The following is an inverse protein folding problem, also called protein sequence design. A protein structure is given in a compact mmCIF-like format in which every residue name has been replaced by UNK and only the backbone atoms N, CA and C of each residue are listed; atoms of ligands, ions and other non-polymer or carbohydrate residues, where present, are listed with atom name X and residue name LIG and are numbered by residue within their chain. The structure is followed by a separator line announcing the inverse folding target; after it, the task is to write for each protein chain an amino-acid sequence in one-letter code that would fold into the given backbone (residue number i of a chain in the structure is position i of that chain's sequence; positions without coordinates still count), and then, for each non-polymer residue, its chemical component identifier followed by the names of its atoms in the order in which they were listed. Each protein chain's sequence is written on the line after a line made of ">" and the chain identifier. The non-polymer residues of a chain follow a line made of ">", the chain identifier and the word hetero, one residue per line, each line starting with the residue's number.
data_IF_041394312521
#
_entry.id   IF_041394312521
#
_cell.length_a   1.000
_cell.length_b   1.000
_cell.length_c   1.000
_cell.angle_alpha   90.00
_cell.angle_beta   90.00
_cell.angle_gamma   90.00
#
_symmetry.space_group_name_H-M   'P 1'
#
loop_
_entity.id
_entity.type
_entity.pdbx_description
1 polymer ?
#
# COMPACT_ATOMS: atom_id res chain seq x y z
N UNK A 1 -22.66 23.83 -36.13
CA UNK A 1 -22.88 23.54 -34.04
C UNK A 1 -21.12 23.52 -33.68
N UNK A 2 -21.25 24.41 -32.41
CA UNK A 2 -20.03 24.49 -32.04
C UNK A 2 -19.95 23.19 -31.29
N UNK A 3 -18.76 22.71 -31.13
CA UNK A 3 -18.69 21.29 -30.41
C UNK A 3 -18.70 22.16 -29.24
N UNK A 4 -19.39 22.28 -27.84
CA UNK A 4 -19.85 22.49 -26.38
C UNK A 4 -18.30 21.62 -26.23
N UNK A 5 -17.06 22.15 -25.52
CA UNK A 5 -16.48 21.19 -25.04
C UNK A 5 -16.89 20.82 -23.35
N UNK A 6 -17.58 20.00 -22.87
CA UNK A 6 -17.82 19.42 -22.16
C UNK A 6 -16.57 19.16 -21.19
N UNK A 7 -17.10 20.62 -20.17
CA UNK A 7 -16.06 20.97 -19.41
C UNK A 7 -16.56 19.52 -18.22
N UNK A 8 -15.03 18.55 -17.66
CA UNK A 8 -15.61 17.38 -17.19
C UNK A 8 -15.67 18.03 -16.03
N UNK A 9 -17.02 17.65 -14.91
CA UNK A 9 -16.84 17.86 -13.57
C UNK A 9 -15.99 17.47 -12.92
N UNK A 10 -14.73 17.73 -11.79
CA UNK A 10 -13.52 17.58 -11.26
C UNK A 10 -13.51 17.47 -9.71
N UNK A 11 -14.66 18.32 -9.52
CA UNK A 11 -14.73 18.58 -7.89
C UNK A 11 -16.37 18.98 -7.58
N UNK A 12 -17.23 19.10 -8.47
CA UNK A 12 -18.98 19.49 -8.47
C UNK A 12 -19.57 17.77 -8.19
N UNK A 13 -20.44 18.02 -7.55
CA UNK A 13 -21.16 16.85 -7.20
C UNK A 13 -22.07 16.30 -8.87
N UNK A 14 -21.40 15.13 -8.96
CA UNK A 14 -22.01 14.04 -10.39
C UNK A 14 -23.74 14.11 -10.02
N UNK A 15 -24.14 14.77 -10.97
CA UNK A 15 -25.37 14.14 -11.28
C UNK A 15 -25.49 13.22 -12.18
N UNK A 16 -26.79 12.51 -12.35
CA UNK A 16 -27.31 11.54 -13.00
C UNK A 16 -27.07 10.95 -14.50
N UNK A 17 -26.92 12.44 -14.95
CA UNK A 17 -26.56 12.48 -16.23
C UNK A 17 -24.73 11.89 -16.58
N UNK A 18 -23.99 12.30 -15.37
CA UNK A 18 -22.50 12.74 -15.76
C UNK A 18 -21.84 11.47 -14.56
N UNK A 19 -22.47 11.17 -13.59
CA UNK A 19 -21.71 10.00 -12.85
C UNK A 19 -20.77 8.78 -12.80
N UNK A 20 -21.13 8.92 -14.38
CA UNK A 20 -20.61 7.75 -14.80
C UNK A 20 -19.46 7.90 -16.01
N UNK A 21 -19.45 9.30 -16.45
CA UNK A 21 -17.59 10.17 -17.00
C UNK A 21 -16.44 9.70 -16.08
N UNK A 22 -15.45 9.37 -16.67
CA UNK A 22 -14.49 9.45 -16.19
C UNK A 22 -13.89 10.36 -15.52
N UNK A 23 -12.99 10.55 -14.38
CA UNK A 23 -12.60 11.90 -13.80
C UNK A 23 -11.45 12.64 -15.00
N UNK A 24 -11.44 13.91 -15.17
CA UNK A 24 -10.56 14.53 -16.42
C UNK A 24 -9.00 14.11 -15.72
N UNK A 25 -8.69 14.12 -14.37
CA UNK A 25 -7.57 14.15 -13.70
C UNK A 25 -6.75 12.42 -14.43
N UNK A 26 -7.63 11.69 -14.94
CA UNK A 26 -7.24 10.25 -15.74
C UNK A 26 -6.01 10.52 -16.66
N UNK A 27 -6.45 11.53 -17.48
CA UNK A 27 -5.59 11.78 -18.29
C UNK A 27 -4.50 12.23 -17.78
N UNK A 28 -3.51 12.90 -16.48
CA UNK A 28 -2.38 12.99 -16.31
C UNK A 28 -1.79 11.53 -15.79
N UNK A 29 -2.23 10.70 -15.71
CA UNK A 29 -2.15 9.17 -15.30
C UNK A 29 -2.08 8.12 -16.44
N UNK A 30 -2.37 8.32 -17.46
CA UNK A 30 -2.40 7.30 -19.03
C UNK A 30 -3.45 6.53 -18.43
N UNK A 31 -4.14 6.40 -17.58
CA UNK A 31 -5.33 6.19 -17.06
C UNK A 31 -6.56 6.16 -18.08
N UNK A 32 -7.10 5.41 -18.89
CA UNK A 32 -7.83 5.51 -20.28
C UNK A 32 -9.36 4.55 -20.20
N UNK A 33 -9.32 3.77 -19.02
CA UNK A 33 -10.38 3.21 -18.52
C UNK A 33 -10.39 2.42 -17.45
N UNK A 34 -12.20 2.00 -16.75
CA UNK A 34 -12.25 1.46 -15.76
C UNK A 34 -11.38 -0.26 -15.71
N UNK A 35 -11.53 -0.91 -16.83
CA UNK A 35 -10.66 -2.43 -16.59
C UNK A 35 -9.19 -2.13 -16.57
N UNK A 36 -8.07 -1.17 -16.70
CA UNK A 36 -7.12 -0.97 -16.51
C UNK A 36 -6.84 -0.53 -14.68
N UNK A 37 -8.16 0.00 -14.18
CA UNK A 37 -8.03 -0.30 -12.73
C UNK A 37 -8.33 -1.19 -11.86
N UNK A 38 -8.94 -2.33 -12.57
CA UNK A 38 -9.50 -3.47 -12.26
C UNK A 38 -7.99 -4.62 -12.09
N UNK A 39 -7.73 -4.51 -13.59
CA UNK A 39 -6.83 -5.37 -13.59
C UNK A 39 -5.56 -5.26 -12.56
N UNK A 40 -5.05 -3.87 -11.79
CA UNK A 40 -4.63 -3.53 -10.96
C UNK A 40 -4.76 -3.47 -9.59
N UNK A 41 -6.08 -3.95 -9.20
CA UNK A 41 -6.54 -3.58 -7.90
C UNK A 41 -7.06 -5.62 -7.38
N UNK A 42 -7.58 -6.33 -8.84
CA UNK A 42 -7.93 -7.36 -8.64
C UNK A 42 -7.10 -8.66 -7.78
N UNK A 43 -5.77 -8.35 -8.34
CA UNK A 43 -3.93 -9.22 -7.97
C UNK A 43 -4.34 -9.10 -5.96
N UNK A 44 -4.73 -8.01 -5.43
CA UNK A 44 -4.81 -8.21 -4.16
C UNK A 44 -5.69 -8.72 -3.68
N UNK A 45 -5.85 -10.14 -3.15
CA UNK A 45 -6.71 -10.99 -2.53
C UNK A 45 -6.38 -11.72 -0.68
N UNK A 46 -7.74 -11.18 -0.22
CA UNK A 46 -7.27 -12.47 0.51
C UNK A 46 -7.43 -14.00 1.03
N UNK A 47 -7.02 -14.56 1.63
CA UNK A 47 -7.17 -16.18 1.95
C UNK A 47 -8.13 -16.30 2.29
N UNK A 48 -8.11 -17.87 2.05
CA UNK A 48 -9.90 -18.57 2.56
C UNK A 48 -10.18 -18.28 4.06
N UNK A 49 -9.12 -18.67 4.66
CA UNK A 49 -9.15 -18.57 6.19
C UNK A 49 -9.92 -16.92 6.94
N UNK A 50 -9.99 -15.97 5.58
CA UNK A 50 -10.07 -14.47 6.46
C UNK A 50 -11.86 -14.60 6.21
N UNK A 51 -12.50 -14.16 7.65
CA UNK A 51 -13.38 -14.09 8.22
C UNK A 51 -14.42 -13.20 6.55
N UNK A 52 -15.62 -13.98 6.42
CA UNK A 52 -16.32 -13.08 5.44
C UNK A 52 -16.92 -11.89 5.44
N UNK A 53 -16.69 -11.17 6.93
CA UNK A 53 -17.19 -9.74 7.48
C UNK A 53 -16.01 -9.13 7.03
N UNK A 54 -14.65 -9.45 7.39
CA UNK A 54 -13.68 -8.68 6.78
C UNK A 54 -13.33 -8.46 5.20
N UNK A 55 -13.06 -9.97 4.66
CA UNK A 55 -13.58 -9.89 3.16
C UNK A 55 -14.59 -8.51 2.15
N UNK A 56 -15.60 -8.24 2.99
CA UNK A 56 -16.50 -7.29 2.81
C UNK A 56 -15.83 -5.87 2.76
N UNK A 57 -15.50 -5.50 4.17
CA UNK A 57 -15.02 -4.54 3.88
C UNK A 57 -13.74 -4.17 3.23
N UNK A 58 -12.84 -5.34 3.09
CA UNK A 58 -11.57 -5.20 2.29
C UNK A 58 -12.12 -4.73 0.56
N UNK A 59 -13.23 -5.57 0.28
CA UNK A 59 -13.77 -5.87 -1.02
C UNK A 59 -14.33 -4.46 -1.31
N UNK A 60 -15.28 -3.30 0.01
CA UNK A 60 -15.58 -1.95 -0.41
C UNK A 60 -14.33 -1.27 -0.26
N UNK A 61 -13.23 -1.62 0.08
CA UNK A 61 -12.41 -0.71 -0.29
C UNK A 61 -11.62 -0.62 -1.84
N UNK A 62 -11.34 -2.23 -2.52
CA UNK A 62 -11.37 -2.30 -3.73
C UNK A 62 -12.84 -1.58 -4.28
N UNK A 63 -13.21 -1.87 -4.28
CA UNK A 63 -14.33 -1.46 -5.41
C UNK A 63 -14.35 0.59 -5.16
N UNK A 64 -14.45 0.85 -3.79
CA UNK A 64 -14.08 2.31 -3.61
C UNK A 64 -13.22 2.69 -4.70
N UNK A 65 -11.86 2.10 -4.77
CA UNK A 65 -10.64 1.86 -5.72
C UNK A 65 -11.41 1.80 -6.92
N UNK A 66 -11.70 1.20 -7.81
CA UNK A 66 -12.61 1.26 -9.08
C UNK A 66 -13.37 2.38 -9.35
N UNK A 67 -14.11 3.02 -8.76
CA UNK A 67 -15.17 4.40 -8.80
C UNK A 67 -14.14 5.50 -8.29
N UNK A 68 -12.87 5.25 -7.89
CA UNK A 68 -12.11 6.06 -8.38
C UNK A 68 -11.67 6.80 -10.00
N UNK A 69 -12.21 5.65 -10.42
CA UNK A 69 -12.00 6.39 -12.21
C UNK A 69 -13.15 7.51 -12.41
N UNK A 70 -14.24 7.35 -12.03
CA UNK A 70 -15.34 8.52 -11.85
C UNK A 70 -15.26 10.18 -10.77
N UNK A 71 -14.68 9.27 -9.51
CA UNK A 71 -14.11 10.73 -8.94
C UNK A 71 -13.05 10.24 -8.32
N UNK A 72 -11.90 10.65 -8.80
CA UNK A 72 -10.57 10.79 -8.12
C UNK A 72 -9.96 10.70 -6.91
N UNK A 73 -11.20 11.78 -6.14
CA UNK A 73 -10.96 11.52 -4.66
C UNK A 73 -11.34 10.53 -3.58
N UNK A 74 -11.98 9.74 -4.46
CA UNK A 74 -12.13 7.67 -4.12
C UNK A 74 -10.62 7.32 -4.07
N UNK A 75 -9.61 7.43 -4.21
CA UNK A 75 -8.41 7.32 -4.05
C UNK A 75 -8.19 6.69 -2.67
N UNK A 76 -8.44 8.23 -2.17
CA UNK A 76 -8.11 8.34 -0.37
C UNK A 76 -9.37 8.01 0.29
N UNK A 77 -10.69 7.93 -0.06
CA UNK A 77 -11.08 6.85 0.50
C UNK A 77 -11.23 5.50 0.51
N UNK A 78 -10.95 5.04 -0.50
CA UNK A 78 -10.43 3.17 -0.62
C UNK A 78 -9.79 3.32 0.57
N UNK A 79 -8.33 3.98 0.72
CA UNK A 79 -7.26 3.81 1.38
C UNK A 79 -7.84 4.43 2.58
N UNK A 80 -9.00 4.95 2.54
CA UNK A 80 -9.05 5.24 4.20
C UNK A 80 -10.01 4.05 4.65
N UNK A 81 -10.90 3.46 4.30
CA UNK A 81 -11.71 2.37 3.87
C UNK A 81 -10.83 1.16 4.43
N UNK A 82 -9.69 1.14 4.00
CA UNK A 82 -8.77 0.22 3.49
C UNK A 82 -7.83 0.24 4.82
N UNK A 83 -7.75 1.01 6.09
CA UNK A 83 -7.10 1.15 6.80
C UNK A 83 -8.01 1.06 7.70
N UNK A 84 -9.43 1.19 8.05
CA UNK A 84 -10.33 0.53 8.65
C UNK A 84 -10.13 -0.70 8.64
N UNK A 85 -10.58 -1.45 7.65
CA UNK A 85 -10.85 -3.07 7.20
C UNK A 85 -9.88 -3.69 7.97
N UNK A 86 -8.19 -3.11 7.84
CA UNK A 86 -7.04 -3.38 8.67
C UNK A 86 -7.35 -3.62 10.21
N UNK A 87 -7.35 -2.29 10.39
CA UNK A 87 -7.60 -2.19 12.27
C UNK A 87 -8.78 -2.90 12.93
N UNK A 88 -9.81 -3.32 11.59
CA UNK A 88 -10.94 -4.21 11.70
C UNK A 88 -10.41 -6.17 11.80
N UNK A 89 -9.64 -6.29 10.86
CA UNK A 89 -9.14 -7.86 10.98
C UNK A 89 -8.25 -7.66 12.01
N UNK A 90 -7.38 -6.78 12.52
CA UNK A 90 -6.43 -7.24 13.48
C UNK A 90 -7.40 -7.18 14.85
N UNK A 91 -8.14 -6.51 15.64
CA UNK A 91 -9.04 -6.56 16.23
C UNK A 91 -9.62 -8.01 16.46
N UNK A 92 -10.24 -8.35 15.29
CA UNK A 92 -10.79 -9.44 15.36
C UNK A 92 -9.98 -10.59 15.14
N UNK A 93 -8.86 -10.81 14.48
CA UNK A 93 -7.87 -11.86 14.21
C UNK A 93 -7.23 -12.11 15.93
N UNK A 94 -6.48 -11.09 16.54
CA UNK A 94 -5.97 -11.16 18.02
C UNK A 94 -6.44 -11.44 18.80
N UNK A 95 -8.08 -10.74 18.92
CA UNK A 95 -8.52 -10.49 19.98
C UNK A 95 -8.69 -9.07 20.51
N UNK A 96 -9.43 -8.55 20.55
CA UNK A 96 -9.38 -6.81 21.41
C UNK A 96 -9.52 -7.22 22.52
N UNK A 97 -9.36 -7.79 23.59
CA UNK A 97 -8.71 -7.91 24.74
C UNK A 97 -7.59 -7.92 24.74
N UNK A 98 -7.12 -8.67 24.24
CA UNK A 98 -5.40 -9.27 24.19
C UNK A 98 -4.71 -7.31 23.54
N UNK A 99 -5.51 -6.93 22.82
CA UNK A 99 -4.59 -5.94 22.21
C UNK A 99 -5.10 -5.25 23.34
N UNK A 100 -6.41 -4.72 24.06
CA UNK A 100 -6.47 -3.93 25.42
C UNK A 100 -5.03 -3.62 26.33
N UNK A 101 -4.75 -5.15 27.07
CA UNK A 101 -3.87 -5.36 27.61
C UNK A 101 -2.90 -5.47 26.84
N UNK A 102 -2.34 -5.14 26.06
CA UNK A 102 -1.15 -4.49 25.17
C UNK A 102 -0.72 -3.49 25.64
N UNK A 103 -2.31 -2.46 24.90
CA UNK A 103 -2.15 -1.03 24.82
C UNK A 103 -1.88 -0.24 26.30
N UNK A 104 -2.37 -1.01 27.45
CA UNK A 104 -2.32 -0.64 28.80
C UNK A 104 -1.45 -0.89 29.21
N UNK A 105 -0.26 -1.88 28.77
CA UNK A 105 1.02 -2.09 29.45
C UNK A 105 2.08 -1.05 28.81
N UNK A 106 1.68 -0.31 27.63
CA UNK A 106 2.54 0.78 27.02
C UNK A 106 2.29 1.98 26.95
N UNK A 107 0.52 2.06 28.22
CA UNK A 107 0.29 3.97 28.39
C UNK A 107 -0.46 4.28 26.81
N UNK A 108 -0.61 3.27 26.16
CA UNK A 108 -1.38 4.05 24.86
C UNK A 108 -3.09 3.86 24.80
N UNK A 109 -3.53 4.22 24.17
CA UNK A 109 -5.10 4.45 23.20
C UNK A 109 -5.17 3.04 22.80
N UNK A 110 -5.98 2.11 22.39
CA UNK A 110 -6.02 1.00 21.34
C UNK A 110 -6.49 1.99 19.99
N UNK A 111 -5.47 1.61 18.79
CA UNK A 111 -6.13 1.82 17.41
C UNK A 111 -4.87 1.01 16.58
N UNK A 112 -4.93 2.15 15.64
CA UNK A 112 -4.18 0.94 14.14
C UNK A 112 -2.55 1.35 14.36
N UNK A 113 -2.20 2.52 15.50
CA UNK A 113 -0.70 2.37 15.82
C UNK A 113 -0.76 1.26 16.63
N UNK A 114 -1.11 0.78 17.81
CA UNK A 114 -1.40 -0.16 18.69
C UNK A 114 -1.42 -1.69 18.18
N UNK A 115 -2.62 -1.92 17.70
CA UNK A 115 -2.13 -3.06 16.78
C UNK A 115 -1.54 -3.56 15.75
N UNK A 116 -0.90 -2.49 14.27
CA UNK A 116 0.06 -2.84 14.41
C UNK A 116 1.93 -2.89 15.04
N UNK A 117 2.32 -2.09 16.02
CA UNK A 117 2.62 -2.88 16.89
C UNK A 117 2.83 -3.60 17.36
N UNK A 118 1.72 -4.26 18.06
CA UNK A 118 1.40 -5.65 18.49
C UNK A 118 2.05 -6.74 17.47
N UNK A 119 1.40 -6.66 16.08
CA UNK A 119 1.69 -7.35 15.06
C UNK A 119 3.40 -7.84 15.09
N UNK A 120 3.73 -6.18 14.81
CA UNK A 120 5.51 -6.32 14.88
C UNK A 120 6.34 -7.26 15.89
N UNK A 121 5.88 -6.78 17.34
CA UNK A 121 6.78 -6.87 18.57
C UNK A 121 6.78 -9.04 18.72
N UNK A 122 5.55 -9.37 18.08
CA UNK A 122 4.88 -10.75 18.27
C UNK A 122 5.35 -11.30 17.11
N UNK A 123 6.05 -10.36 15.70
CA UNK A 123 6.72 -11.21 14.67
C UNK A 123 5.94 -11.87 14.11
N UNK A 124 4.19 -11.18 13.83
CA UNK A 124 3.45 -11.99 13.12
C UNK A 124 3.39 -11.41 11.51
N UNK A 125 3.97 -10.17 11.32
CA UNK A 125 4.64 -9.66 10.17
C UNK A 125 6.58 -9.34 10.64
N UNK A 126 6.93 -9.50 9.10
CA UNK A 126 8.23 -8.96 9.04
C UNK A 126 8.75 -8.47 7.80
N UNK A 127 9.85 -7.85 7.98
CA UNK A 127 10.60 -7.23 6.42
C UNK A 127 10.28 -8.46 5.63
N UNK A 128 10.69 -9.95 5.57
CA UNK A 128 10.49 -10.39 4.21
C UNK A 128 9.54 -11.27 4.12
N UNK A 129 8.02 -10.63 4.32
CA UNK A 129 6.87 -10.68 4.11
C UNK A 129 6.41 -9.79 2.96
N UNK A 130 7.05 -8.89 2.97
CA UNK A 130 6.52 -7.87 1.30
C UNK A 130 7.30 -7.86 0.66
N UNK A 131 6.99 -7.64 -0.59
CA UNK A 131 7.76 -7.34 -2.04
C UNK A 131 8.91 -6.80 -2.32
N UNK A 132 8.23 -5.38 -1.34
CA UNK A 132 8.79 -4.40 -2.41
C UNK A 132 10.26 -3.69 -1.07
N UNK A 133 10.18 -4.63 0.19
CA UNK A 133 10.83 -4.85 0.85
C UNK A 133 12.16 -5.61 0.16
N UNK A 134 11.93 -6.88 -1.14
CA UNK A 134 12.97 -7.27 -1.36
C UNK A 134 13.39 -6.00 -2.51
N UNK A 135 12.63 -5.83 -3.49
CA UNK A 135 13.00 -5.02 -4.80
C UNK A 135 13.49 -4.16 -4.45
N UNK A 136 13.21 -3.38 -2.87
CA UNK A 136 14.00 -1.98 -2.64
C UNK A 136 15.76 -2.73 -1.87
N UNK A 137 15.54 -3.74 -1.44
CA UNK A 137 17.11 -4.36 -0.76
C UNK A 137 17.93 -4.55 -2.35
N UNK A 138 17.12 -5.04 -3.33
CA UNK A 138 17.54 -5.30 -4.60
C UNK A 138 18.17 -4.20 -5.36
N UNK A 139 16.95 -3.23 -5.47
CA UNK A 139 17.74 -1.86 -5.82
C UNK A 139 19.02 -1.28 -5.74
N UNK A 140 19.30 -1.16 -3.79
CA UNK A 140 20.18 -0.87 -3.52
C UNK A 140 21.57 -1.73 -3.93
N UNK A 141 21.05 -3.09 -4.01
CA UNK A 141 22.75 -3.89 -3.70
C UNK A 141 23.14 -3.77 -5.58
N UNK A 142 21.76 -3.56 -6.67
CA UNK A 142 22.43 -2.88 -7.64
C UNK A 142 22.99 -1.87 -7.91
N UNK A 143 22.52 -0.76 -7.30
CA UNK A 143 23.01 0.62 -7.30
C UNK A 143 25.11 0.60 -6.46
N UNK A 144 24.83 -0.50 -5.63
CA UNK A 144 25.92 -0.81 -4.88
C UNK A 144 27.04 -1.39 -6.09
N UNK A 145 26.64 -2.27 -6.75
CA UNK A 145 27.55 -3.25 -7.85
C UNK A 145 27.91 -2.18 -9.20
N UNK A 146 27.24 -1.59 -9.40
CA UNK A 146 26.66 -0.43 -11.04
C UNK A 146 28.49 0.54 -9.89
N UNK A 147 28.04 0.77 -9.13
CA UNK A 147 29.07 2.01 -8.24
C UNK A 147 30.64 0.92 -8.12
N UNK A 148 30.59 -0.03 -7.62
CA UNK A 148 31.94 -1.11 -7.77
C UNK A 148 32.30 -1.11 -8.90
N UNK A 149 31.41 -1.18 -10.03
CA UNK A 149 31.91 -1.80 -11.90
C UNK A 149 32.40 -0.50 -12.30
N UNK A 150 31.81 1.17 -12.11
CA UNK A 150 32.17 2.72 -12.10
C UNK A 150 33.55 2.18 -11.97
N UNK A 151 34.16 1.70 -10.57
CA UNK A 151 35.47 2.41 -9.80
C UNK A 151 36.43 1.09 -10.52
N UNK A 152 35.90 -0.14 -10.66
CA UNK A 152 36.75 -0.57 -11.20
C UNK A 152 37.32 -0.70 -12.88
N UNK A 153 36.19 0.50 -13.59
CA UNK A 153 36.51 0.22 -14.65
C UNK A 153 37.64 1.60 -14.89
N UNK A 154 37.43 2.24 -14.30
CA UNK A 154 38.17 3.78 -14.01
C UNK A 154 39.73 3.48 -13.74
N UNK A 155 39.57 2.34 -13.03
CA UNK A 155 40.86 1.97 -12.11
C UNK A 155 41.77 1.22 -13.40
N UNK A 156 41.23 0.27 -14.00
CA UNK A 156 41.49 -0.67 -14.93
C UNK A 156 41.80 0.00 -16.97
N UNK A 157 41.04 1.41 -16.74
CA UNK A 157 41.01 2.08 -17.79
C UNK A 157 40.01 1.15 -19.14
N UNK A 158 38.68 0.71 -18.57
CA UNK A 158 37.86 -0.17 -19.38
C UNK A 158 36.90 1.22 -19.65
N UNK A 159 36.54 1.49 -21.12
CA UNK A 159 35.66 1.33 -21.85
C UNK A 159 33.85 0.85 -21.77
N UNK A 160 33.97 -0.61 -21.44
CA UNK A 160 32.75 -1.19 -20.98
C UNK A 160 32.65 -2.13 -20.47
N UNK A 161 31.74 -2.75 -19.91
CA UNK A 161 31.84 -3.89 -18.88
C UNK A 161 30.39 -4.94 -18.71
N UNK A 162 31.26 -6.26 -18.75
CA UNK A 162 29.99 -6.93 -19.02
C UNK A 162 29.19 -6.93 -17.41
N UNK A 163 27.71 -6.48 -17.55
CA UNK A 163 27.03 -7.14 -16.24
C UNK A 163 26.36 -8.15 -15.87
N UNK A 164 27.02 -8.35 -14.78
CA UNK A 164 27.17 -9.93 -14.43
C UNK A 164 26.04 -9.76 -12.90
N UNK A 165 25.10 -10.42 -13.11
CA UNK A 165 23.88 -10.35 -11.78
C UNK A 165 24.70 -11.70 -10.75
N UNK A 166 25.39 -12.68 -11.27
CA UNK A 166 25.96 -13.27 -10.34
C UNK A 166 26.83 -12.89 -9.40
N UNK A 167 27.71 -11.55 -9.49
CA UNK A 167 28.21 -10.23 -8.49
C UNK A 167 27.68 -9.82 -7.63
N UNK A 168 26.51 -9.62 -7.60
CA UNK A 168 25.36 -8.78 -7.12
C UNK A 168 25.00 -9.95 -5.54
N UNK A 169 25.62 -9.50 -4.60
CA UNK A 169 25.62 -9.51 -3.14
C UNK A 169 24.45 -8.97 -2.98
N UNK A 170 23.65 -9.70 -2.75
CA UNK A 170 22.22 -8.89 -2.11
C UNK A 170 22.40 -9.27 -0.41
N UNK A 171 23.17 -10.37 -0.27
CA UNK A 171 23.21 -10.80 1.55
C UNK A 171 24.72 -9.81 2.44
N UNK A 172 25.12 -8.66 1.52
CA UNK A 172 26.01 -7.87 2.12
C UNK A 172 25.56 -6.63 2.41
N UNK A 173 24.02 -6.36 2.23
CA UNK A 173 23.25 -5.50 2.67
C UNK A 173 22.63 -5.64 3.40
N UNK A 174 22.70 -5.15 4.99
CA UNK A 174 22.05 -5.20 6.17
C UNK A 174 21.13 -3.64 5.60
N UNK A 175 20.22 -4.13 4.84
CA UNK A 175 19.10 -3.10 4.93
C UNK A 175 18.63 -2.46 6.27
N UNK A 176 19.40 -1.63 6.41
CA UNK A 176 18.70 -0.39 7.38
C UNK A 176 16.79 0.10 7.19
N UNK A 177 16.66 -0.22 6.49
CA UNK A 177 15.18 0.26 6.39
C UNK A 177 14.37 -1.07 6.69
N UNK A 178 13.96 -0.83 7.90
CA UNK A 178 13.10 -1.44 8.70
C UNK A 178 11.68 -0.74 8.08
N UNK A 179 10.88 -1.45 7.17
CA UNK A 179 9.95 -1.02 6.32
C UNK A 179 8.19 -1.25 7.02
N UNK A 180 8.51 -2.48 8.03
CA UNK A 180 7.31 -2.65 9.10
C UNK A 180 7.47 -1.43 10.31
N UNK A 181 8.57 -1.22 10.94
CA UNK A 181 8.32 0.40 11.78
C UNK A 181 8.13 1.07 11.05
N UNK A 182 8.64 1.38 9.90
CA UNK A 182 8.39 2.46 8.88
C UNK A 182 6.38 2.38 8.60
N UNK A 183 6.18 1.34 8.64
CA UNK A 183 4.85 0.92 8.59
C UNK A 183 3.66 1.42 9.71
N UNK A 184 4.14 0.85 11.47
CA UNK A 184 3.97 1.21 11.96
C UNK A 184 3.48 2.70 12.72
N UNK A 185 4.67 3.47 11.80
CA UNK A 185 4.72 4.81 12.06
C UNK A 185 3.89 5.49 11.55
N UNK A 186 3.47 5.13 9.76
CA UNK A 186 3.00 5.87 9.13
C UNK A 186 1.67 5.89 8.66
N UNK A 187 1.11 4.65 8.46
CA UNK A 187 -0.48 4.22 8.23
C UNK A 187 -1.29 4.51 9.45
N UNK A 188 -1.21 4.92 10.70
CA UNK A 188 -1.83 5.11 11.39
C UNK A 188 -2.28 6.79 11.76
N UNK A 189 -0.60 7.52 10.89
CA UNK A 189 -0.68 9.05 10.52
C UNK A 189 -1.98 9.08 9.42
N UNK A 190 -1.32 8.67 8.36
CA UNK A 190 -2.26 8.83 7.28
C UNK A 190 -3.30 8.65 7.02
N UNK A 191 -4.23 7.56 8.01
CA UNK A 191 -5.56 7.05 8.84
C UNK A 191 -6.07 8.22 9.34
N UNK A 192 -5.86 8.91 10.03
CA UNK A 192 -5.79 10.05 11.59
C UNK A 192 -5.92 11.37 10.15
N UNK A 193 -4.74 11.56 9.33
CA UNK A 193 -4.81 12.81 8.34
C UNK A 193 -6.37 13.02 7.44
N UNK A 194 -6.47 11.83 6.84
CA UNK A 194 -7.62 11.18 6.01
C UNK A 194 -9.14 11.84 7.03
N UNK A 195 -9.36 10.93 8.65
CA UNK A 195 -10.30 11.07 9.34
C UNK A 195 -10.11 12.66 9.74
N UNK A 196 -9.36 13.10 9.29
CA UNK A 196 -9.58 14.75 9.83
C UNK A 196 -9.86 15.88 8.78
N UNK A 197 -9.53 14.91 7.01
CA UNK A 197 -9.54 15.82 6.09
C UNK A 197 -8.64 16.21 5.75
N UNK A 198 -7.56 15.56 4.52
CA UNK A 198 -6.84 15.98 3.72
C UNK A 198 -7.11 16.44 2.89
N UNK A 199 -6.13 17.80 2.62
CA UNK A 199 -6.44 18.60 1.35
C UNK A 199 -4.99 18.22 0.29
N UNK A 200 -4.65 16.92 0.71
CA UNK A 200 -3.58 16.38 -0.50
C UNK A 200 -4.40 14.92 -0.82
N UNK A 201 -4.12 15.12 -2.22
CA UNK A 201 -4.69 14.04 -2.85
C UNK A 201 -3.54 13.08 -3.59
N UNK A 202 -3.89 11.72 -3.46
CA UNK A 202 -3.03 10.56 -3.68
C UNK A 202 -3.47 9.78 -4.73
N UNK A 203 -3.22 9.39 -5.83
CA UNK A 203 -3.84 8.40 -6.22
C UNK A 203 -2.56 6.76 -6.00
N UNK A 204 -1.49 7.35 -5.20
CA UNK A 204 -0.96 5.73 -5.62
C UNK A 204 -1.41 5.46 -4.26
N UNK A 205 -2.51 4.27 -4.26
CA UNK A 205 -2.94 3.41 -3.20
C UNK A 205 -3.05 2.40 -3.41
N UNK A 206 -2.42 1.68 -4.40
CA UNK A 206 -2.21 0.27 -4.87
C UNK A 206 -1.16 -0.37 -3.56
N UNK A 207 -0.12 0.40 -3.21
CA UNK A 207 0.82 0.06 -2.39
C UNK A 207 0.36 -0.30 -1.21
N UNK A 208 -0.64 0.05 -0.53
CA UNK A 208 -1.26 0.25 1.04
C UNK A 208 -2.27 -1.41 0.48
N UNK A 209 -2.73 -1.59 -1.10
CA UNK A 209 -3.37 -2.61 -0.97
C UNK A 209 -2.89 -3.92 -0.47
N UNK A 210 -1.74 -3.89 -1.44
CA UNK A 210 -0.40 -4.92 -1.40
C UNK A 210 -0.08 -5.11 -0.05
N UNK A 211 0.48 -4.18 0.78
CA UNK A 211 1.13 -4.28 2.12
C UNK A 211 -0.11 -4.75 3.27
N UNK A 212 -1.49 -4.40 2.82
CA UNK A 212 -2.86 -4.68 4.12
C UNK A 212 -2.75 -5.89 3.63
N UNK A 213 -3.01 -6.69 2.35
CA UNK A 213 -3.41 -7.81 2.15
C UNK A 213 -2.42 -8.81 2.38
N UNK A 214 -0.81 -8.64 2.87
CA UNK A 214 -0.18 -9.38 3.16
C UNK A 214 -0.41 -9.58 4.82
N UNK A 215 -0.78 -8.57 5.41
CA UNK A 215 -0.94 -8.06 7.05
C UNK A 215 -2.14 -8.79 7.25
N UNK A 216 -3.17 -8.75 6.82
CA UNK A 216 -4.44 -9.36 6.98
C UNK A 216 -4.41 -11.44 6.78
N UNK A 217 -3.92 -11.42 6.02
CA UNK A 217 -3.20 -13.06 5.45
C UNK A 217 -2.87 -13.27 6.34
N UNK A 218 -1.79 -12.74 7.24
CA UNK A 218 -0.53 -13.05 8.53
C UNK A 218 -1.23 -13.37 9.43
N UNK A 219 -2.36 -12.06 10.24
CA UNK A 219 -3.18 -12.46 10.97
C UNK A 219 -3.90 -13.29 11.09
N UNK A 220 -5.14 -14.07 10.34
CA UNK A 220 -5.08 -15.34 9.96
C UNK A 220 -4.67 -16.58 9.99
N UNK A 221 -3.35 -16.45 9.24
CA UNK A 221 -2.56 -17.45 9.20
C UNK A 221 -2.16 -17.63 10.62
N UNK A 222 -1.88 -16.63 11.22
CA UNK A 222 -0.83 -17.64 12.72
C UNK A 222 -2.59 -17.35 13.92
N UNK A 223 -3.58 -17.46 13.45
CA UNK A 223 -4.61 -18.50 14.35
C UNK A 223 -4.84 -19.81 14.11
N UNK A 224 -4.38 -20.16 12.92
CA UNK A 224 -4.56 -21.77 12.59
C UNK A 224 -3.28 -22.42 13.17
#
# INVERSE_FOLDING_TARGET
>A
MSDEKIELPTEELRTPLNMAVGDSRNYLFNITSPEQLYDDIARFTLNKNVPEHIVIQYDTARNLYLYSFHVYRFYNVAQQHLFSALELAIKDGIGEDKLKKFAKSRGARLGLSICMQYLRDKKIISNSDFPRWHNRNRAEAEAAYSHKVIEQMVEKGLDEYIWNESEIEQSTIESQWDLVDVMCRTMPKIRNEFAHGSTTLFKDVLVYFDDISIIINKVYAHLN
#
